data_IF_300480301159
#
_entry.id   IF_300480301159
#
_cell.length_a   1.000
_cell.length_b   1.000
_cell.length_c   1.000
_cell.angle_alpha   90.00
_cell.angle_beta   90.00
_cell.angle_gamma   90.00
#
_symmetry.space_group_name_H-M   'P 1'
#
loop_
_entity.id
_entity.type
_entity.pdbx_description
1 polymer ?
#
# COMPACT_ATOMS: atom_id res chain seq x y z
N UNK A 1 6.37 18.25 -6.67
CA UNK A 1 6.48 17.35 -7.69
C UNK A 1 4.82 16.17 -7.93
N UNK A 2 4.33 16.76 -8.50
CA UNK A 2 2.92 16.42 -8.53
C UNK A 2 3.10 14.74 -8.76
N UNK A 3 2.46 13.59 -7.98
CA UNK A 3 2.95 12.65 -8.74
C UNK A 3 1.86 12.26 -9.90
N UNK A 4 2.28 12.36 -10.87
CA UNK A 4 1.74 12.11 -12.11
C UNK A 4 0.72 10.32 -12.19
N UNK A 5 0.02 10.31 -13.19
CA UNK A 5 -1.10 9.37 -13.05
C UNK A 5 -0.52 8.00 -13.62
N UNK A 6 -0.86 6.70 -12.77
CA UNK A 6 -0.11 5.82 -12.83
C UNK A 6 -1.29 5.07 -14.03
N UNK A 7 -1.01 5.30 -15.57
CA UNK A 7 -1.67 4.93 -16.44
C UNK A 7 -1.68 3.57 -16.74
N UNK A 8 -1.96 2.55 -16.85
CA UNK A 8 -1.69 1.17 -16.98
C UNK A 8 -3.15 0.43 -17.68
N UNK A 9 -3.55 0.38 -18.40
CA UNK A 9 -4.42 -0.40 -19.47
C UNK A 9 -4.80 -1.79 -18.79
N UNK A 10 -3.64 -2.74 -18.48
CA UNK A 10 -3.51 -4.05 -18.28
C UNK A 10 -3.46 -4.39 -17.09
N UNK A 11 -2.78 -3.23 -16.23
CA UNK A 11 -2.91 -3.33 -14.90
C UNK A 11 -4.28 -3.00 -14.11
N UNK A 12 -4.93 -1.72 -14.81
CA UNK A 12 -6.04 -2.17 -14.58
C UNK A 12 -7.49 -3.30 -14.51
N UNK A 13 -7.19 -4.09 -15.96
CA UNK A 13 -7.85 -5.01 -16.10
C UNK A 13 -7.68 -5.92 -15.14
N UNK A 14 -6.16 -6.33 -14.81
CA UNK A 14 -5.62 -6.70 -13.88
C UNK A 14 -6.83 -7.06 -12.53
N UNK A 15 -6.43 -5.47 -11.53
CA UNK A 15 -7.35 -5.38 -10.82
C UNK A 15 -8.71 -5.60 -10.57
N UNK A 16 -9.64 -5.35 -11.91
CA UNK A 16 -10.68 -5.39 -12.35
C UNK A 16 -11.16 -7.26 -11.86
N UNK A 17 -9.79 -7.85 -12.60
CA UNK A 17 -9.58 -9.59 -13.14
C UNK A 17 -9.79 -9.56 -11.40
N UNK A 18 -9.33 -9.52 -10.48
CA UNK A 18 -9.06 -10.18 -9.46
C UNK A 18 -9.98 -9.26 -8.06
N UNK A 19 -11.27 -8.66 -8.52
CA UNK A 19 -12.16 -8.03 -7.67
C UNK A 19 -11.51 -7.06 -6.51
N UNK A 20 -10.53 -6.63 -6.78
CA UNK A 20 -10.08 -5.70 -5.80
C UNK A 20 -10.80 -4.34 -5.48
N UNK A 21 -11.51 -3.90 -5.99
CA UNK A 21 -12.89 -3.27 -6.17
C UNK A 21 -13.70 -2.81 -5.62
N UNK A 22 -14.11 -4.00 -4.89
CA UNK A 22 -15.30 -4.82 -3.86
C UNK A 22 -15.30 -4.18 -2.55
N UNK A 23 -15.86 -3.67 -2.16
CA UNK A 23 -16.03 -2.99 -0.87
C UNK A 23 -15.84 -4.12 0.52
N UNK A 24 -15.77 -5.29 -0.04
CA UNK A 24 -16.12 -6.25 0.73
C UNK A 24 -14.25 -6.33 1.81
N UNK A 25 -14.95 -6.72 3.34
CA UNK A 25 -14.28 -6.84 3.84
C UNK A 25 -13.54 -8.59 3.81
N UNK A 26 -11.97 -8.29 3.62
CA UNK A 26 -11.30 -9.01 3.77
C UNK A 26 -10.19 -9.66 5.16
N UNK A 27 -11.19 -10.23 5.94
CA UNK A 27 -10.82 -11.17 6.80
C UNK A 27 -9.07 -11.38 7.00
N UNK A 28 -8.74 -12.39 5.92
CA UNK A 28 -7.35 -12.47 6.00
C UNK A 28 -6.05 -11.23 5.65
N UNK A 29 -6.44 -10.38 4.80
CA UNK A 29 -5.74 -9.46 4.28
C UNK A 29 -5.49 -8.67 5.55
N UNK A 30 -6.98 -8.44 6.57
CA UNK A 30 -6.81 -7.82 7.78
C UNK A 30 -6.16 -8.05 8.86
N UNK A 31 -5.59 -9.30 9.07
CA UNK A 31 -5.17 -10.64 10.07
C UNK A 31 -3.88 -9.69 9.32
N UNK A 32 -3.62 -9.50 8.11
CA UNK A 32 -1.93 -9.35 7.81
C UNK A 32 -1.21 -8.23 8.24
N UNK A 33 -2.02 -6.90 7.74
CA UNK A 33 -2.19 -5.91 8.35
C UNK A 33 -1.68 -5.45 9.63
N UNK A 34 -2.61 -6.17 10.21
CA UNK A 34 -2.57 -6.37 11.95
C UNK A 34 -0.92 -6.88 12.40
N UNK A 35 -0.93 -8.01 11.85
CA UNK A 35 0.37 -9.01 12.50
C UNK A 35 1.77 -7.98 11.46
N UNK A 36 1.36 -7.06 10.91
CA UNK A 36 2.74 -6.39 10.36
C UNK A 36 2.94 -5.36 11.02
N UNK A 37 1.98 -4.27 11.50
CA UNK A 37 1.85 -3.50 12.31
C UNK A 37 2.29 -3.59 13.74
N UNK A 38 2.12 -4.68 14.19
CA UNK A 38 2.58 -4.99 15.83
C UNK A 38 3.72 -5.36 15.70
N UNK A 39 4.33 -6.30 14.29
CA UNK A 39 5.64 -6.51 14.21
C UNK A 39 6.81 -5.76 13.66
N UNK A 40 6.24 -4.46 13.10
CA UNK A 40 7.04 -3.68 12.99
C UNK A 40 7.02 -2.43 13.77
N UNK A 41 6.17 -2.53 15.11
CA UNK A 41 5.87 -1.58 16.19
C UNK A 41 5.12 -0.12 15.52
N UNK A 42 4.51 -0.21 14.05
CA UNK A 42 3.92 1.08 13.82
C UNK A 42 2.42 0.84 13.58
N UNK A 43 2.03 2.18 14.05
CA UNK A 43 0.36 2.67 13.68
C UNK A 43 -0.36 1.82 12.50
N UNK A 44 0.41 2.24 11.67
CA UNK A 44 -1.01 1.73 10.73
C UNK A 44 -0.22 0.83 9.47
N UNK A 45 -0.60 0.25 9.33
CA UNK A 45 -0.70 -1.17 8.00
C UNK A 45 -1.69 -0.88 7.16
N UNK A 46 -0.86 -1.11 5.75
CA UNK A 46 -1.96 -1.31 4.74
C UNK A 46 -1.98 -2.31 3.59
N UNK A 47 -3.01 -2.71 3.10
CA UNK A 47 -2.53 -3.38 1.67
C UNK A 47 -4.25 -2.45 1.03
N UNK A 48 -2.79 -1.66 0.14
CA UNK A 48 -3.13 -0.47 -1.06
C UNK A 48 -3.24 -1.12 -2.26
N UNK A 49 -4.19 -0.47 -3.03
CA UNK A 49 -4.22 -1.12 -4.21
C UNK A 49 -4.52 0.96 -5.18
N UNK A 50 -3.49 0.60 -6.13
CA UNK A 50 -2.98 1.67 -7.03
C UNK A 50 -3.95 1.72 -8.32
N UNK A 51 -5.25 2.70 -8.36
CA UNK A 51 -5.54 3.37 -9.44
C UNK A 51 -4.90 4.31 -10.07
N UNK A 52 -6.08 4.70 -11.33
CA UNK A 52 -5.43 5.70 -12.17
C UNK A 52 -5.30 6.89 -11.42
N UNK A 53 -6.40 7.86 -10.18
CA UNK A 53 -6.48 8.61 -10.25
C UNK A 53 -6.93 9.00 -8.48
N UNK A 54 -6.95 7.65 -7.85
CA UNK A 54 -7.27 6.86 -6.51
C UNK A 54 -6.23 5.86 -6.11
N UNK A 55 -6.27 5.60 -4.62
CA UNK A 55 -5.88 4.89 -4.51
C UNK A 55 -7.04 4.50 -3.61
N UNK A 56 -6.94 3.30 -3.09
CA UNK A 56 -7.83 2.26 -2.14
C UNK A 56 -7.24 0.98 -1.36
N UNK A 57 -7.98 1.01 -0.25
CA UNK A 57 -7.77 0.30 0.58
C UNK A 57 -8.01 -1.41 0.64
N UNK A 58 -7.76 -2.13 0.33
CA UNK A 58 -8.11 -3.50 0.65
C UNK A 58 -8.37 -4.07 1.55
N UNK A 59 -7.27 -3.56 2.88
CA UNK A 59 -7.10 -3.85 3.71
C UNK A 59 -6.03 -2.46 5.24
N UNK A 60 -6.84 -2.76 5.88
CA UNK A 60 -6.41 -1.56 6.76
C UNK A 60 -6.38 -1.37 8.36
N UNK A 61 -5.75 -1.60 8.72
CA UNK A 61 -5.16 -0.98 10.31
C UNK A 61 -4.84 0.32 10.75
N UNK A 62 -5.34 0.69 12.01
CA UNK A 62 -5.04 2.15 12.43
C UNK A 62 -5.11 3.65 11.80
N UNK A 63 -6.08 3.46 10.75
CA UNK A 63 -6.35 4.15 9.66
C UNK A 63 -7.42 5.35 11.04
N UNK A 64 -7.27 6.83 10.79
CA UNK A 64 -7.90 7.55 11.63
C UNK A 64 -8.70 8.54 10.74
N UNK A 65 -9.16 9.19 11.01
CA UNK A 65 -10.13 10.54 10.57
C UNK A 65 -10.98 10.27 9.17
N UNK A 66 -10.71 11.18 8.27
CA UNK A 66 -11.83 11.26 7.03
C UNK A 66 -11.41 9.47 5.72
N UNK A 67 -9.72 9.33 6.16
CA UNK A 67 -9.39 8.29 5.74
C UNK A 67 -9.81 6.79 6.03
N UNK A 68 -10.08 6.96 7.30
CA UNK A 68 -10.93 5.65 7.82
C UNK A 68 -12.10 5.50 7.10
N UNK A 69 -12.57 6.54 7.11
CA UNK A 69 -14.26 6.50 6.76
C UNK A 69 -14.22 6.27 4.81
N UNK A 70 -13.19 6.89 3.61
CA UNK A 70 -13.25 6.60 2.97
C UNK A 70 -12.25 5.36 2.39
N UNK A 71 -12.28 4.65 2.89
CA UNK A 71 -11.16 3.73 3.05
C UNK A 71 -9.75 3.69 1.51
N UNK A 72 -9.51 5.08 1.38
CA UNK A 72 -8.60 5.15 0.47
C UNK A 72 -7.93 7.04 0.27
N UNK A 73 -7.42 7.59 -0.87
CA UNK A 73 -6.82 8.95 -0.91
C UNK A 73 -7.06 9.08 -2.52
N UNK A 74 -6.52 10.17 -2.20
CA UNK A 74 -6.27 10.65 -4.35
C UNK A 74 -4.75 10.23 -4.21
N UNK A 75 -4.48 9.73 -5.65
CA UNK A 75 -3.44 9.13 -5.92
C UNK A 75 -2.16 10.00 -6.07
N UNK A 76 -1.88 11.13 -5.75
CA UNK A 76 -1.15 12.01 -5.71
C UNK A 76 -0.68 12.06 -4.06
N UNK A 77 -1.28 12.16 -3.38
CA UNK A 77 -0.71 12.03 -1.76
C UNK A 77 -0.26 10.54 -1.35
N UNK A 78 -0.80 9.29 -2.86
CA UNK A 78 -0.03 7.87 -2.01
C UNK A 78 1.37 7.66 -2.52
N UNK A 79 2.17 7.40 -1.42
CA UNK A 79 3.78 7.11 -1.16
C UNK A 79 4.05 6.02 -1.83
N UNK A 80 2.88 4.77 -1.96
CA UNK A 80 3.09 3.47 -2.44
C UNK A 80 2.78 3.96 -4.27
N UNK A 81 2.43 4.69 -4.79
CA UNK A 81 2.43 5.10 -6.49
C UNK A 81 3.77 4.84 -6.39
N UNK A 82 5.20 5.65 -5.68
CA UNK A 82 6.45 5.53 -5.93
C UNK A 82 7.06 3.90 -6.18
N UNK A 83 6.44 2.96 -5.74
CA UNK A 83 6.87 1.45 -5.63
C UNK A 83 6.11 1.05 -7.32
N UNK A 84 4.78 1.26 -6.89
CA UNK A 84 4.40 0.63 -8.33
C UNK A 84 4.71 1.29 -9.74
N UNK A 85 5.42 2.55 -10.23
CA UNK A 85 6.22 2.88 -11.11
C UNK A 85 7.49 1.98 -11.02
N UNK A 86 8.64 1.88 -9.28
CA UNK A 86 9.93 1.39 -9.92
C UNK A 86 9.55 -0.41 -9.68
N UNK A 87 8.62 -0.61 -9.40
CA UNK A 87 8.52 -2.06 -9.25
C UNK A 87 9.34 -2.89 -8.42
N UNK A 88 9.77 -2.01 -7.11
CA UNK A 88 10.86 -1.98 -6.20
C UNK A 88 10.14 -1.66 -4.27
N UNK A 89 10.32 -1.98 -4.06
CA UNK A 89 9.74 -1.13 -2.61
C UNK A 89 10.45 0.30 -2.36
N UNK A 90 9.29 0.40 -1.88
CA UNK A 90 9.58 2.22 -1.42
C UNK A 90 10.07 2.55 0.22
N UNK A 91 11.44 2.89 0.58
CA UNK A 91 11.30 2.76 1.82
C UNK A 91 11.45 4.53 2.16
N UNK A 92 10.92 5.39 3.25
CA UNK A 92 11.06 6.74 3.75
C UNK A 92 11.33 6.67 5.28
N UNK A 93 12.31 7.06 5.72
CA UNK A 93 12.63 7.01 6.91
C UNK A 93 11.81 8.35 7.80
N UNK A 94 12.28 9.61 6.37
CA UNK A 94 11.54 10.58 6.82
C UNK A 94 10.98 11.60 5.96
N UNK A 95 10.09 11.50 6.09
CA UNK A 95 9.02 12.04 5.08
C UNK A 95 9.12 13.56 4.97
N UNK A 96 10.08 14.18 5.52
CA UNK A 96 9.58 15.88 5.57
C UNK A 96 11.40 15.55 4.89
N UNK A 97 12.10 15.04 4.94
CA UNK A 97 13.54 14.90 4.08
C UNK A 97 13.47 14.30 3.14
N UNK A 98 12.40 13.70 2.94
CA UNK A 98 12.26 13.16 1.15
C UNK A 98 11.69 13.44 0.40
N UNK A 99 12.38 13.81 -0.72
CA UNK A 99 12.28 14.55 -1.87
C UNK A 99 11.13 14.70 -3.02
N UNK A 100 11.13 13.15 -3.12
CA UNK A 100 9.85 12.13 -3.40
C UNK A 100 8.45 12.87 -2.95
N UNK A 101 8.11 12.32 -1.47
CA UNK A 101 7.14 12.55 -0.36
C UNK A 101 6.87 13.92 0.57
N UNK A 102 7.88 14.61 0.36
CA UNK A 102 7.92 15.91 1.45
C UNK A 102 6.85 17.10 1.14
N UNK A 103 6.31 17.18 0.21
CA UNK A 103 5.62 17.74 -0.50
C UNK A 103 4.04 17.00 -0.24
N UNK A 104 4.14 16.11 0.01
CA UNK A 104 2.53 14.86 0.20
C UNK A 104 1.39 15.48 1.16
N UNK A 105 0.01 15.80 0.73
CA UNK A 105 -0.51 15.85 2.11
C UNK A 105 -0.82 14.85 3.13
N UNK A 106 -0.06 13.84 2.78
CA UNK A 106 0.50 12.32 3.99
C UNK A 106 1.56 12.86 5.00
N UNK A 107 2.41 13.67 4.37
CA UNK A 107 3.31 14.76 5.20
C UNK A 107 2.96 15.67 5.94
N UNK A 108 2.53 16.79 5.03
CA UNK A 108 2.42 17.88 5.70
C UNK A 108 0.43 17.95 6.73
N UNK A 109 -0.10 17.31 6.27
CA UNK A 109 -1.61 17.40 6.93
C UNK A 109 -1.94 16.11 7.92
N UNK A 110 -1.27 14.74 7.13
CA UNK A 110 -1.77 13.80 7.86
C UNK A 110 -1.03 13.26 9.03
N UNK A 111 0.83 14.09 9.33
CA UNK A 111 1.65 13.63 9.78
C UNK A 111 2.39 12.45 9.63
N UNK A 112 2.64 11.73 8.58
CA UNK A 112 3.26 10.61 8.57
C UNK A 112 4.68 11.18 8.24
N UNK A 113 5.44 10.30 9.12
CA UNK A 113 6.73 10.45 9.01
C UNK A 113 7.92 9.93 8.74
N UNK A 114 7.18 8.39 8.74
CA UNK A 114 8.44 6.84 8.25
C UNK A 114 6.96 6.60 7.57
N UNK A 115 7.71 5.71 6.14
CA UNK A 115 6.88 4.11 5.60
C UNK A 115 8.15 3.47 5.39
N UNK A 116 7.27 2.16 5.20
CA UNK A 116 7.92 1.57 3.82
C UNK A 116 6.98 0.49 3.01
N UNK A 117 6.97 0.39 2.43
CA UNK A 117 6.08 -0.41 0.95
C UNK A 117 6.82 -1.38 0.46
N UNK A 118 6.15 -2.55 0.18
CA UNK A 118 6.48 -3.52 -0.72
C UNK A 118 5.93 -4.10 -1.99
N UNK A 119 5.89 -3.60 -3.14
CA UNK A 119 4.54 -4.05 -4.06
C UNK A 119 4.26 -4.94 -4.61
N UNK A 120 2.58 -5.15 -4.58
CA UNK A 120 1.83 -6.17 -4.57
C UNK A 120 2.17 -6.20 -6.15
N UNK A 121 2.53 -8.00 -6.67
CA UNK A 121 3.02 -8.00 -8.03
C UNK A 121 2.25 -9.05 -8.05
N UNK A 122 1.31 -9.44 -9.23
CA UNK A 122 0.10 -10.11 -9.53
C UNK A 122 1.35 -11.61 -10.63
N UNK A 123 0.78 -12.45 -10.64
CA UNK A 123 1.31 -13.60 -10.98
C UNK A 123 1.37 -13.83 -12.70
N UNK A 124 0.97 -12.72 -13.14
CA UNK A 124 1.15 -12.01 -14.79
C UNK A 124 2.07 -10.82 -14.53
N UNK A 125 2.55 -10.24 -13.82
CA UNK A 125 3.90 -9.30 -13.73
C UNK A 125 3.33 -8.05 -13.54
N UNK A 126 1.62 -7.95 -13.04
CA UNK A 126 1.47 -6.29 -12.88
C UNK A 126 1.69 -6.14 -11.81
N UNK A 127 2.11 -4.85 -11.12
CA UNK A 127 1.75 -3.95 -9.91
C UNK A 127 0.91 -3.41 -9.53
N UNK A 128 0.19 -4.18 -8.88
CA UNK A 128 -1.32 -3.29 -8.34
C UNK A 128 -1.10 -2.46 -7.51
N UNK A 129 -0.22 -2.37 -6.37
CA UNK A 129 -0.01 -2.01 -4.96
C UNK A 129 0.90 -2.08 -3.86
N UNK A 130 0.70 -1.46 -3.08
CA UNK A 130 1.94 -1.80 -1.92
C UNK A 130 0.98 -2.84 -0.66
N UNK A 131 1.79 -3.88 -0.36
CA UNK A 131 1.83 -4.25 1.38
C UNK A 131 2.70 -3.09 2.47
N UNK A 132 2.02 -2.36 3.00
CA UNK A 132 3.16 -0.93 3.53
C UNK A 132 3.08 -1.26 5.26
N UNK A 133 3.35 -0.13 5.58
CA UNK A 133 3.11 0.07 7.04
C UNK A 133 3.82 1.48 7.13
N UNK A 134 3.23 2.47 8.17
CA UNK A 134 3.65 3.74 8.65
C UNK A 134 3.55 4.28 9.80
N UNK A 135 4.12 5.63 10.17
CA UNK A 135 3.85 6.03 11.50
C UNK A 135 4.48 7.55 11.70
N UNK A 136 3.99 8.01 12.52
CA UNK A 136 4.15 9.60 13.06
C UNK A 136 5.43 10.11 13.56
N UNK A 137 6.46 9.29 13.90
CA UNK A 137 8.15 8.89 13.79
C UNK A 137 9.22 8.89 13.06
N UNK A 138 10.11 9.56 12.74
CA UNK A 138 11.18 9.07 12.20
C UNK A 138 11.74 7.42 12.35
N UNK A 139 11.91 7.04 11.35
CA UNK A 139 12.75 5.41 11.62
C UNK A 139 13.78 4.89 10.53
N UNK A 140 14.68 4.05 10.98
CA UNK A 140 15.36 3.61 9.57
C UNK A 140 14.44 2.15 9.64
N UNK A 141 14.53 1.27 8.57
CA UNK A 141 14.11 -0.16 8.32
C UNK A 141 15.14 -0.70 7.70
N UNK A 142 15.56 -2.02 8.93
CA UNK A 142 16.50 -2.59 8.22
C UNK A 142 16.60 -3.70 7.28
N UNK A 143 17.97 -4.04 6.69
CA UNK A 143 17.43 -5.13 5.17
C UNK A 143 16.66 -6.43 5.68
N UNK A 144 16.39 -6.99 6.57
CA UNK A 144 15.30 -8.08 7.29
C UNK A 144 13.82 -7.65 7.69
N UNK A 145 13.58 -6.53 7.70
CA UNK A 145 12.49 -5.78 7.67
C UNK A 145 11.79 -5.48 6.53
N UNK A 146 12.77 -4.81 5.48
CA UNK A 146 12.22 -4.58 4.27
C UNK A 146 12.07 -6.46 3.30
N UNK A 147 13.18 -7.44 3.86
CA UNK A 147 12.17 -8.66 3.62
C UNK A 147 11.19 -9.48 3.95
N UNK A 148 10.94 -8.59 5.47
CA UNK A 148 10.01 -9.44 5.70
C UNK A 148 8.52 -8.53 5.38
N UNK A 149 8.78 -7.18 4.97
CA UNK A 149 7.46 -6.96 3.68
C UNK A 149 7.84 -7.09 2.55
N UNK A 150 8.43 -8.02 2.21
CA UNK A 150 8.36 -8.48 0.85
C UNK A 150 7.52 -9.97 1.20
N UNK A 151 7.86 -10.51 2.18
CA UNK A 151 6.83 -11.77 2.73
C UNK A 151 5.11 -11.50 2.73
N UNK A 152 5.39 -10.69 3.79
CA UNK A 152 4.07 -10.24 3.43
C UNK A 152 3.52 -9.61 1.88
N UNK A 153 3.81 -8.88 1.55
CA UNK A 153 3.24 -8.44 -0.12
C UNK A 153 3.16 -9.75 -0.91
N UNK A 154 3.89 -10.49 -0.82
CA UNK A 154 3.88 -12.03 -1.61
C UNK A 154 2.85 -12.98 -0.85
N UNK A 155 2.32 -12.80 0.47
CA UNK A 155 1.36 -13.67 0.88
C UNK A 155 -0.03 -13.19 0.68
N UNK A 156 -0.23 -11.98 0.08
CA UNK A 156 -1.34 -11.06 0.00
C UNK A 156 -1.87 -11.05 -1.15
N UNK A 157 -0.70 -11.15 -1.93
CA UNK A 157 -1.23 -11.37 -3.42
C UNK A 157 -1.95 -12.74 -4.13
N UNK A 158 -0.82 -13.61 -3.01
CA UNK A 158 -1.25 -15.34 -3.02
C UNK A 158 -2.62 -15.33 -2.71
N UNK A 159 -3.18 -15.01 -1.58
CA UNK A 159 -4.31 -14.77 -1.36
C UNK A 159 -5.57 -13.60 -2.19
N UNK A 160 -5.02 -12.79 -2.29
CA UNK A 160 -5.83 -12.13 -3.60
C UNK A 160 -5.94 -13.25 -5.28
N UNK A 161 -5.14 -13.56 -5.40
CA UNK A 161 -5.50 -14.48 -6.38
C UNK A 161 -6.62 -15.92 -5.82
N UNK A 162 -5.75 -16.61 -4.53
CA UNK A 162 -6.90 -17.56 -4.68
C UNK A 162 -8.31 -17.32 -4.64
N UNK A 163 -8.45 -16.20 -4.46
CA UNK A 163 -10.41 -15.59 -3.94
C UNK A 163 -10.43 -15.51 -5.21
N UNK A 164 -9.94 -15.12 -6.00
CA UNK A 164 -10.50 -14.48 -7.98
C UNK A 164 -10.60 -15.95 -8.60
N UNK A 165 -9.93 -17.10 -8.63
CA UNK A 165 -9.93 -18.34 -8.61
C UNK A 165 -11.25 -19.49 -8.38
N UNK A 166 -11.75 -18.80 -7.25
CA UNK A 166 -12.76 -19.77 -6.48
C UNK A 166 -14.36 -18.99 -7.39
N UNK A 167 -14.72 -19.63 -8.28
CA UNK A 167 -16.27 -19.60 -8.88
C UNK A 167 -17.51 -19.01 -7.63
N UNK A 168 -17.65 -17.76 -7.95
CA UNK A 168 -18.96 -17.61 -7.13
C UNK A 168 -20.20 -19.03 -6.97
#
# INVERSE_FOLDING_TARGET
MSVDKVKDSDRIEEIARLRLHEDEVDVVLNKYVQEASREFNLPIGLVSIVLDDVQKFAASEGLKGWIAETQGTPVEWAFCAHSVRSGEPFIVEDSEKNHLVKESPLTTMEGIKCYAGAPLISSRGYVLGNFCVMGEESRSFSTEEVAKLKDYAAKAMAHIESRAAEPA
#
